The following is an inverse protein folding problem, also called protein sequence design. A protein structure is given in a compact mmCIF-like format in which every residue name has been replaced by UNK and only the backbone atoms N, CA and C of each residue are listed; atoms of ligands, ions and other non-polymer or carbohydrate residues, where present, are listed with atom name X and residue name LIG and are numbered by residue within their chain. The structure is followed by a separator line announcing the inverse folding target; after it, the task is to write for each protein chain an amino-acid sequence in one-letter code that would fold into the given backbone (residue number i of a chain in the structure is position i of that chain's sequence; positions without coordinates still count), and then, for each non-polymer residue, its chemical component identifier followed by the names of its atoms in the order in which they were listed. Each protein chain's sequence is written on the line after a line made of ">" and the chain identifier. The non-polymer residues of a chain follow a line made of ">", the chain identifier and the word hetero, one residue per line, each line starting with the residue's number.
data_IF_438976285142
#
_entry.id   IF_438976285142
#
_cell.length_a   1.000
_cell.length_b   1.000
_cell.length_c   1.000
_cell.angle_alpha   90.00
_cell.angle_beta   90.00
_cell.angle_gamma   90.00
#
_symmetry.space_group_name_H-M   'P 1'
#
loop_
_entity.id
_entity.type
_entity.pdbx_description
1 polymer ?
#
# COMPACT_ATOMS: atom_id res chain seq x y z
N UNK A 1 -4.00 -19.01 12.50
CA UNK A 1 -5.02 -19.93 11.84
C UNK A 1 -6.10 -18.66 11.12
N UNK A 2 -6.35 -17.23 11.73
CA UNK A 2 -7.28 -16.34 10.98
C UNK A 2 -6.28 -16.01 9.79
N UNK A 3 -4.77 -16.10 9.42
CA UNK A 3 -4.18 -15.80 8.40
C UNK A 3 -4.21 -16.85 7.07
N UNK A 4 -4.61 -18.38 7.42
CA UNK A 4 -4.69 -19.20 6.73
C UNK A 4 -5.67 -19.12 6.08
N UNK A 5 -6.97 -19.11 6.79
CA UNK A 5 -8.56 -19.15 6.68
C UNK A 5 -8.75 -18.04 5.55
N UNK A 6 -8.06 -16.80 5.83
CA UNK A 6 -8.00 -15.89 4.59
C UNK A 6 -7.43 -15.95 3.76
N UNK A 7 -6.05 -16.47 3.65
CA UNK A 7 -5.49 -17.03 2.32
C UNK A 7 -6.36 -18.44 1.53
N UNK A 8 -6.49 -19.16 2.48
CA UNK A 8 -7.65 -20.14 1.67
C UNK A 8 -8.89 -20.08 1.36
N UNK A 9 -9.86 -19.07 2.32
CA UNK A 9 -10.98 -18.08 1.50
C UNK A 9 -10.32 -17.34 0.03
N UNK A 10 -9.54 -16.55 0.04
CA UNK A 10 -9.76 -15.93 -0.68
C UNK A 10 -8.77 -16.47 -2.12
N UNK A 11 -8.03 -17.70 -1.79
CA UNK A 11 -7.66 -18.38 -3.12
C UNK A 11 -8.91 -19.19 -3.79
N UNK A 12 -9.98 -19.62 -3.03
CA UNK A 12 -10.89 -20.27 -3.39
C UNK A 12 -12.47 -19.17 -4.12
N UNK A 13 -12.64 -18.35 -3.56
CA UNK A 13 -13.17 -16.76 -4.35
C UNK A 13 -12.77 -16.49 -5.02
N UNK A 14 -11.26 -16.32 -5.37
CA UNK A 14 -10.78 -15.33 -6.22
C UNK A 14 -10.53 -14.42 -6.19
N UNK A 15 -10.65 -13.60 -4.63
CA UNK A 15 -11.30 -12.10 -3.78
C UNK A 15 -11.12 -12.18 -2.33
N UNK A 16 -10.99 -10.95 -1.93
CA UNK A 16 -10.77 -11.20 -0.52
C UNK A 16 -11.96 -11.79 0.32
N UNK A 17 -12.11 -12.75 1.14
CA UNK A 17 -12.91 -12.48 1.67
C UNK A 17 -13.92 -11.68 2.93
N UNK A 18 -15.03 -11.76 3.28
CA UNK A 18 -15.62 -10.75 4.24
C UNK A 18 -15.93 -11.18 5.29
N UNK A 19 -16.03 -10.33 6.25
CA UNK A 19 -16.18 -10.73 7.91
C UNK A 19 -16.91 -11.93 8.30
N UNK A 20 -18.15 -11.94 7.18
CA UNK A 20 -19.28 -12.83 7.55
C UNK A 20 -18.41 -14.22 7.25
N UNK A 21 -17.97 -14.22 6.37
CA UNK A 21 -17.28 -15.28 5.49
C UNK A 21 -16.29 -15.80 6.32
N UNK A 22 -15.27 -15.07 6.76
CA UNK A 22 -14.24 -15.60 7.96
C UNK A 22 -15.02 -16.03 8.72
N UNK A 23 -16.31 -15.27 9.13
CA UNK A 23 -16.57 -15.84 10.70
C UNK A 23 -17.23 -17.27 10.65
N UNK A 24 -17.81 -17.39 9.74
CA UNK A 24 -18.65 -18.85 8.99
C UNK A 24 -17.34 -19.46 9.04
N UNK A 25 -16.25 -19.62 8.04
CA UNK A 25 -15.39 -20.80 7.83
C UNK A 25 -14.62 -20.74 9.39
N UNK A 26 -14.37 -19.73 10.52
CA UNK A 26 -13.32 -20.22 11.49
C UNK A 26 -14.11 -20.57 12.40
N UNK A 27 -15.83 -20.66 12.59
CA UNK A 27 -16.58 -21.25 13.30
C UNK A 27 -16.46 -20.18 14.56
N UNK A 28 -16.26 -18.96 14.09
CA UNK A 28 -16.49 -17.89 15.35
C UNK A 28 -17.32 -17.18 14.79
N UNK A 29 -17.64 -15.84 16.16
CA UNK A 29 -18.50 -14.62 16.10
C UNK A 29 -17.75 -13.59 15.58
N UNK A 30 -18.40 -13.12 14.48
CA UNK A 30 -18.06 -11.64 14.07
C UNK A 30 -17.08 -10.43 14.64
N UNK A 31 -17.44 -10.55 16.31
CA UNK A 31 -16.70 -9.77 17.23
C UNK A 31 -15.67 -10.32 17.45
N UNK A 32 -15.36 -11.34 17.43
CA UNK A 32 -14.20 -12.46 17.56
C UNK A 32 -13.20 -12.04 16.69
N UNK A 33 -13.74 -12.68 14.84
CA UNK A 33 -12.82 -12.20 13.99
C UNK A 33 -12.10 -10.57 13.69
N UNK A 34 -13.20 -9.80 14.17
CA UNK A 34 -13.00 -8.54 14.09
C UNK A 34 -11.80 -8.30 15.13
N UNK A 35 -11.82 -8.54 16.09
CA UNK A 35 -10.99 -8.41 17.30
C UNK A 35 -9.55 -9.15 16.81
N UNK A 36 -9.82 -10.63 16.35
CA UNK A 36 -8.20 -10.95 16.12
C UNK A 36 -7.98 -10.31 14.82
N UNK A 37 -8.54 -9.86 13.91
CA UNK A 37 -8.20 -8.94 13.06
C UNK A 37 -7.33 -7.50 13.22
N UNK A 38 -7.97 -6.89 14.47
CA UNK A 38 -7.30 -5.56 15.31
C UNK A 38 -6.45 -6.06 16.10
N UNK A 39 -6.38 -7.94 16.33
CA UNK A 39 -5.06 -7.84 17.25
C UNK A 39 -3.95 -8.35 16.75
N UNK A 40 -4.30 -8.56 15.45
CA UNK A 40 -3.22 -9.10 14.11
C UNK A 40 -2.63 -7.55 13.79
N UNK A 41 -3.16 -6.61 13.50
CA UNK A 41 -3.21 -4.99 13.00
C UNK A 41 -1.85 -4.86 14.11
N UNK A 42 -2.34 -4.59 15.85
CA UNK A 42 -2.07 -4.70 16.86
C UNK A 42 -0.67 -5.04 16.58
N UNK A 43 -0.53 -6.55 16.50
CA UNK A 43 1.00 -7.27 16.73
C UNK A 43 1.76 -6.78 15.57
N UNK A 44 0.94 -6.76 13.89
CA UNK A 44 2.15 -6.34 13.07
C UNK A 44 2.30 -4.75 13.50
N UNK A 45 1.95 -4.08 14.25
CA UNK A 45 1.98 -2.58 14.55
C UNK A 45 2.81 -2.84 15.55
N UNK A 46 3.03 -3.64 16.72
CA UNK A 46 4.38 -3.93 17.58
C UNK A 46 5.33 -4.35 17.24
N UNK A 47 5.45 -5.72 16.08
CA UNK A 47 6.82 -6.10 15.87
C UNK A 47 7.47 -4.98 14.90
N UNK A 48 6.53 -3.62 14.09
CA UNK A 48 6.85 -2.86 13.24
C UNK A 48 7.56 -2.02 14.11
N UNK A 49 6.77 -1.84 15.26
CA UNK A 49 7.77 -0.80 16.36
C UNK A 49 9.02 -1.18 16.79
N UNK A 50 9.36 -2.47 17.32
CA UNK A 50 10.71 -2.99 17.63
C UNK A 50 11.56 -2.70 16.67
N UNK A 51 10.93 -2.47 15.25
CA UNK A 51 12.07 -2.35 13.72
C UNK A 51 11.78 -0.43 13.90
N UNK A 52 10.54 -0.08 14.01
CA UNK A 52 10.78 1.39 14.02
C UNK A 52 11.20 2.16 15.00
N UNK A 53 12.19 1.60 15.97
CA UNK A 53 13.32 2.76 16.46
C UNK A 53 14.41 3.13 15.46
N UNK A 54 14.46 3.17 14.38
CA UNK A 54 14.50 4.22 13.02
C UNK A 54 13.70 4.60 12.13
N UNK A 55 13.25 6.02 12.39
CA UNK A 55 12.31 6.71 11.54
C UNK A 55 11.39 6.23 10.74
N UNK A 56 9.96 7.02 11.32
CA UNK A 56 8.80 7.24 11.03
C UNK A 56 8.69 7.62 9.27
N UNK A 57 9.17 7.55 8.20
CA UNK A 57 9.68 7.32 6.89
C UNK A 57 9.84 6.21 6.03
N UNK A 58 10.26 5.39 6.80
CA UNK A 58 10.92 4.78 5.60
C UNK A 58 9.90 3.30 5.38
N UNK A 59 8.92 2.80 6.69
CA UNK A 59 8.10 1.83 6.31
C UNK A 59 6.78 1.95 4.92
N UNK A 60 6.04 2.94 5.00
CA UNK A 60 5.20 3.56 3.99
C UNK A 60 6.17 3.81 3.02
N UNK A 61 7.14 4.21 2.53
CA UNK A 61 7.94 4.56 1.55
C UNK A 61 8.28 2.78 0.68
N UNK A 62 9.02 2.19 1.46
CA UNK A 62 9.08 0.79 1.69
C UNK A 62 7.87 -0.46 0.75
N UNK A 63 6.45 0.00 1.40
CA UNK A 63 5.13 -0.40 1.09
C UNK A 63 4.85 0.19 -0.20
N UNK A 64 5.36 1.27 -0.62
CA UNK A 64 4.76 2.19 -2.07
C UNK A 64 5.80 1.58 -3.02
N UNK A 65 6.99 1.26 -3.03
CA UNK A 65 7.96 0.91 -3.58
C UNK A 65 7.33 -0.43 -4.37
N UNK A 66 6.91 -1.47 -3.42
CA UNK A 66 6.14 -2.72 -4.04
C UNK A 66 4.83 -2.49 -4.81
N UNK A 67 4.06 -1.85 -4.72
CA UNK A 67 2.99 -1.38 -5.31
C UNK A 67 3.24 -0.63 -6.35
N UNK A 68 4.23 0.10 -6.85
CA UNK A 68 5.05 1.11 -7.94
C UNK A 68 5.78 -0.11 -9.02
N UNK A 69 6.49 -1.16 -8.51
CA UNK A 69 7.16 -2.07 -9.54
C UNK A 69 6.25 -2.90 -9.97
N UNK A 70 4.39 -3.25 -9.24
CA UNK A 70 3.66 -4.39 -9.69
C UNK A 70 3.30 -3.38 -10.94
N UNK A 71 2.76 -2.13 -10.52
CA UNK A 71 1.52 -1.12 -11.38
C UNK A 71 2.68 -0.49 -12.44
N UNK A 72 3.44 -0.35 -12.53
CA UNK A 72 4.78 0.25 -13.27
C UNK A 72 5.25 -1.01 -13.93
N UNK A 73 5.24 -2.08 -14.87
CA UNK A 73 6.38 -2.96 -15.44
C UNK A 73 7.62 -2.53 -15.73
N UNK A 74 7.85 -1.12 -16.49
CA UNK A 74 9.17 -0.46 -16.39
C UNK A 74 10.06 -0.09 -15.17
N UNK A 75 9.13 -0.32 -14.34
CA UNK A 75 10.32 -0.18 -12.79
C UNK A 75 10.19 -1.93 -12.74
N UNK A 76 11.37 -2.60 -13.25
CA UNK A 76 11.23 -3.78 -12.46
C UNK A 76 12.38 -4.17 -11.32
N UNK A 77 11.35 -5.30 -10.41
CA UNK A 77 10.93 -4.82 -9.00
C UNK A 77 12.79 -4.57 -8.40
N UNK A 78 12.16 -3.69 -7.60
CA UNK A 78 13.61 -2.44 -7.76
C UNK A 78 14.55 -3.38 -6.13
N UNK A 79 15.04 -4.35 -7.08
CA UNK A 79 16.37 -5.06 -5.53
C UNK A 79 16.92 -4.14 -4.90
N UNK A 80 17.24 -3.03 -5.29
CA UNK A 80 17.83 -1.63 -4.56
C UNK A 80 17.05 -0.93 -4.01
N UNK A 81 16.08 -1.32 -3.46
CA UNK A 81 15.53 -0.83 -1.82
C UNK A 81 16.13 1.20 -1.61
N UNK A 82 17.38 0.51 -1.82
CA UNK A 82 18.61 1.58 -1.16
C UNK A 82 18.73 2.73 -2.03
N UNK A 83 18.51 2.98 -3.30
CA UNK A 83 18.31 4.39 -5.07
C UNK A 83 17.32 4.53 -4.57
N UNK A 84 15.99 4.03 -4.46
CA UNK A 84 14.70 4.43 -4.53
C UNK A 84 14.27 4.89 -3.37
N UNK A 85 14.22 4.57 -2.48
CA UNK A 85 13.23 5.53 -1.27
C UNK A 85 14.41 7.11 -0.49
N UNK A 86 15.39 6.71 -0.78
CA UNK A 86 16.22 8.50 -1.20
C UNK A 86 15.52 9.25 -2.52
N UNK A 87 15.28 8.85 -3.59
CA UNK A 87 14.84 9.48 -4.55
C UNK A 87 12.79 10.06 -4.02
N UNK A 88 12.19 8.95 -3.49
CA UNK A 88 10.61 9.19 -2.85
C UNK A 88 10.70 10.38 -2.06
N UNK A 89 11.92 10.25 -0.82
CA UNK A 89 11.94 11.76 -0.16
C UNK A 89 13.02 12.73 -0.56
N UNK A 90 12.92 12.38 -1.84
CA UNK A 90 13.32 14.09 -2.43
C UNK A 90 11.91 14.79 -3.22
N UNK A 91 10.81 13.57 -3.06
CA UNK A 91 9.57 14.04 -3.73
C UNK A 91 8.72 15.46 -2.47
N UNK A 92 8.30 16.36 -3.62
CA UNK A 92 7.11 16.84 -2.54
C UNK A 92 5.99 16.18 -2.06
N UNK A 93 5.29 17.10 -0.81
CA UNK A 93 4.17 16.77 -0.14
C UNK A 93 3.08 16.16 -0.70
N UNK A 94 2.98 16.76 -2.24
CA UNK A 94 1.45 16.45 -2.73
C UNK A 94 2.12 15.31 -3.63
N UNK A 95 3.32 15.04 -4.61
CA UNK A 95 3.63 14.06 -5.30
C UNK A 95 3.51 12.76 -4.04
N UNK A 96 3.85 12.54 -2.73
CA UNK A 96 3.89 11.43 -2.48
C UNK A 96 2.29 11.28 -2.11
N UNK A 97 1.69 12.10 -1.67
CA UNK A 97 0.21 12.26 -1.15
C UNK A 97 -0.19 11.44 -2.32
N UNK A 98 -0.50 11.83 -4.02
CA UNK A 98 -0.80 11.62 -4.96
C UNK A 98 -0.31 9.91 -5.11
N UNK A 99 0.75 9.32 -4.79
CA UNK A 99 1.91 7.79 -5.14
C UNK A 99 0.83 7.38 -4.66
N UNK A 100 0.64 7.39 -3.12
CA UNK A 100 0.06 7.37 -1.87
C UNK A 100 -1.38 6.67 -2.21
N UNK A 101 -1.90 7.37 -2.34
CA UNK A 101 -3.73 7.35 -2.88
C UNK A 101 -3.75 6.54 -4.32
N UNK A 102 -2.73 7.09 -5.08
CA UNK A 102 -2.91 5.92 -6.21
C UNK A 102 -2.32 4.62 -6.36
N UNK A 103 -1.27 4.37 -5.54
CA UNK A 103 -0.64 2.67 -5.36
C UNK A 103 -1.06 2.01 -3.92
N UNK A 104 -1.54 2.65 -2.68
CA UNK A 104 -1.73 2.29 -1.88
C UNK A 104 -3.21 2.24 -1.25
N UNK A 105 -3.66 3.71 -1.57
CA UNK A 105 -5.13 3.78 -1.48
C UNK A 105 -6.37 2.96 -3.01
N UNK A 106 -5.34 2.50 -3.65
CA UNK A 106 -6.01 2.12 -5.21
C UNK A 106 -7.03 3.29 -5.70
N UNK A 107 -7.22 4.34 -5.58
CA UNK A 107 -7.97 5.56 -5.93
C UNK A 107 -7.51 5.65 -7.77
N UNK A 108 -8.40 6.06 -8.36
CA UNK A 108 -8.37 6.22 -9.54
C UNK A 108 -8.10 7.74 -9.61
N UNK A 109 -7.43 8.36 -10.41
CA UNK A 109 -7.16 9.77 -10.45
C UNK A 109 -8.49 10.87 -10.72
N UNK A 110 -9.31 10.52 -10.87
CA UNK A 110 -10.75 11.21 -10.70
C UNK A 110 -11.08 11.07 -8.93
N UNK A 111 -11.00 10.05 -8.40
CA UNK A 111 -10.97 9.77 -6.90
C UNK A 111 -9.93 11.01 -6.07
N UNK A 112 -8.72 10.52 -6.72
CA UNK A 112 -7.78 11.47 -5.69
C UNK A 112 -8.08 12.78 -6.00
N UNK A 113 -8.29 13.09 -7.42
CA UNK A 113 -8.21 14.57 -7.62
C UNK A 113 -9.88 15.17 -6.67
N UNK A 114 -10.27 14.26 -7.22
CA UNK A 114 -11.65 15.00 -5.74
C UNK A 114 -11.70 15.23 -4.55
N UNK A 115 -10.62 14.02 -4.25
CA UNK A 115 -10.15 14.20 -2.32
C UNK A 115 -9.29 15.35 -2.38
N UNK A 116 -8.29 15.64 -3.49
CA UNK A 116 -7.15 16.84 -3.32
C UNK A 116 -7.79 18.32 -3.11
N UNK A 117 -9.06 18.41 -4.32
CA UNK A 117 -9.61 19.17 -4.70
C UNK A 117 -9.38 19.78 -6.05
N UNK A 118 -8.67 18.77 -6.87
CA UNK A 118 -8.01 19.56 -7.63
C UNK A 118 -8.72 18.69 -9.48
N UNK A 119 -7.47 19.11 -10.53
CA UNK A 119 -8.73 18.31 -11.22
C UNK A 119 -7.69 16.93 -11.57
N UNK A 120 -8.41 16.17 -12.53
CA UNK A 120 -7.72 15.01 -12.09
C UNK A 120 -6.63 14.54 -13.73
N UNK A 121 -6.65 15.88 -14.34
CA UNK A 121 -5.96 16.22 -15.37
C UNK A 121 -4.53 16.36 -14.66
N UNK A 122 -4.60 17.46 -13.62
CA UNK A 122 -3.49 17.84 -12.76
C UNK A 122 -2.94 16.82 -12.16
N UNK A 123 -3.51 15.65 -11.76
CA UNK A 123 -3.46 14.08 -10.79
C UNK A 123 -2.51 13.63 -12.13
N UNK A 124 -3.02 13.23 -13.29
CA UNK A 124 -2.23 12.65 -14.39
C UNK A 124 -0.79 13.26 -14.77
N UNK A 125 -1.10 14.53 -14.55
CA UNK A 125 0.50 15.31 -15.02
C UNK A 125 1.35 15.18 -13.75
N UNK A 126 0.95 15.07 -12.73
CA UNK A 126 2.01 14.62 -11.20
C UNK A 126 1.83 13.62 -11.05
N UNK A 127 1.36 12.56 -11.42
CA UNK A 127 1.56 11.26 -11.26
C UNK A 127 3.14 10.60 -12.49
N UNK A 128 2.55 11.31 -14.14
CA UNK A 128 3.17 10.95 -14.98
C UNK A 128 4.19 11.71 -14.88
N UNK A 129 5.23 13.10 -14.09
CA UNK A 129 6.24 13.74 -14.30
C UNK A 129 6.84 12.75 -12.83
N UNK A 130 6.17 12.81 -11.84
CA UNK A 130 6.88 11.84 -10.56
C UNK A 130 7.68 10.51 -11.33
N UNK A 131 6.80 9.69 -11.82
CA UNK A 131 7.29 8.59 -12.13
C UNK A 131 8.34 8.66 -13.13
N UNK A 132 8.30 9.43 -14.18
CA UNK A 132 9.50 9.81 -15.03
C UNK A 132 10.69 10.39 -14.59
N UNK A 133 10.69 11.30 -13.43
CA UNK A 133 11.40 11.48 -12.71
C UNK A 133 12.46 10.22 -12.16
N UNK A 134 11.64 9.43 -11.36
CA UNK A 134 11.93 8.12 -10.48
C UNK A 134 12.98 7.51 -11.66
N UNK A 135 12.23 7.26 -12.83
CA UNK A 135 13.01 6.51 -13.60
C UNK A 135 14.29 7.03 -14.14
N UNK A 136 14.31 8.23 -14.29
CA UNK A 136 15.39 8.74 -14.67
C UNK A 136 16.26 8.74 -13.88
N UNK A 137 16.34 8.78 -12.47
CA UNK A 137 17.55 8.50 -11.54
C UNK A 137 17.36 7.50 -11.29
N UNK A 138 16.81 6.68 -11.25
CA UNK A 138 17.19 5.23 -11.28
C UNK A 138 18.33 4.61 -12.41
N UNK A 139 18.09 5.00 -13.80
CA UNK A 139 18.89 4.82 -14.49
C UNK A 139 20.77 5.49 -14.30
#
# INVERSE_FOLDING_TARGET
>A
MLDRATADLAQELGRAPTLSELATELDLGPEEVSQGLLARRAYKIESIDRISRRGAGDEDDGALLDRLGRDDPGLEFIENHHTLLPLLATLSEQERTVLRLRFFGEMTQTQIAERIGVSQMQVSRILTRTLAQLREKFD
#
